data_IF_595829609212
#
_entry.id   IF_595829609212
#
_cell.length_a   1.000
_cell.length_b   1.000
_cell.length_c   1.000
_cell.angle_alpha   90.00
_cell.angle_beta   90.00
_cell.angle_gamma   90.00
#
_symmetry.space_group_name_H-M   'P 1'
#
loop_
_entity.id
_entity.type
_entity.pdbx_description
1 polymer ?
#
# COMPACT_ATOMS: atom_id res chain seq x y z
N UNK A 1 -34.37 32.31 8.54
CA UNK A 1 -35.29 30.65 9.49
C UNK A 1 -34.15 30.39 10.86
N UNK A 2 -35.04 30.63 11.97
CA UNK A 2 -33.73 30.04 13.18
C UNK A 2 -34.18 28.47 13.27
N UNK A 3 -33.55 27.79 13.15
CA UNK A 3 -34.36 26.46 13.32
C UNK A 3 -33.94 26.01 15.04
N UNK A 4 -35.46 26.16 15.62
CA UNK A 4 -35.17 25.75 16.81
C UNK A 4 -35.66 24.04 16.66
N UNK A 5 -34.95 23.22 17.19
CA UNK A 5 -34.60 22.13 16.70
C UNK A 5 -33.75 21.56 18.46
N UNK A 6 -34.54 20.72 19.04
CA UNK A 6 -33.33 20.03 20.42
C UNK A 6 -32.19 19.68 19.51
N UNK A 7 -31.32 19.75 20.28
CA UNK A 7 -30.13 19.04 20.19
C UNK A 7 -29.66 17.68 20.50
N UNK A 8 -30.51 16.81 19.36
CA UNK A 8 -29.94 15.27 19.88
C UNK A 8 -28.76 14.85 19.67
N UNK A 9 -28.01 14.74 20.62
CA UNK A 9 -26.57 14.16 20.69
C UNK A 9 -26.92 12.79 19.52
N UNK A 10 -25.74 12.47 18.99
CA UNK A 10 -25.83 11.22 18.49
C UNK A 10 -25.47 10.13 19.35
N UNK A 11 -25.99 8.52 19.13
CA UNK A 11 -25.49 7.38 19.80
C UNK A 11 -24.45 7.42 20.11
N UNK A 12 -23.75 7.24 21.32
CA UNK A 12 -22.15 6.86 22.02
C UNK A 12 -21.63 5.72 20.71
N UNK A 13 -20.47 5.94 20.21
CA UNK A 13 -19.61 5.25 19.10
C UNK A 13 -18.89 4.12 19.98
N UNK A 14 -19.91 2.91 19.57
CA UNK A 14 -19.43 1.73 20.30
C UNK A 14 -18.15 1.05 19.14
N UNK A 15 -16.66 1.06 19.50
CA UNK A 15 -15.93 -0.10 19.15
C UNK A 15 -16.36 -1.31 19.13
N UNK A 16 -16.70 -1.92 17.66
CA UNK A 16 -16.88 -3.26 17.21
C UNK A 16 -15.80 -4.20 17.84
N UNK A 17 -16.26 -5.49 18.03
CA UNK A 17 -14.76 -6.26 18.10
C UNK A 17 -14.49 -6.52 16.72
N UNK A 18 -13.12 -6.63 16.33
CA UNK A 18 -12.68 -6.96 15.14
C UNK A 18 -12.42 -8.20 14.83
N UNK A 19 -12.37 -8.65 13.31
CA UNK A 19 -12.34 -10.23 12.89
C UNK A 19 -11.78 -10.63 13.96
N UNK A 20 -11.89 -12.06 14.56
CA UNK A 20 -11.23 -13.31 14.76
C UNK A 20 -9.57 -13.43 13.85
N UNK A 21 -8.44 -13.35 14.85
CA UNK A 21 -7.24 -13.80 14.21
C UNK A 21 -7.74 -15.12 13.74
N UNK A 22 -7.13 -15.26 12.45
CA UNK A 22 -7.02 -16.87 11.93
C UNK A 22 -5.75 -17.33 12.82
N UNK A 23 -6.25 -18.53 13.34
CA UNK A 23 -4.72 -19.06 13.91
C UNK A 23 -3.89 -19.81 12.39
N UNK A 24 -2.90 -18.83 12.65
CA UNK A 24 -1.92 -19.31 12.01
C UNK A 24 -0.49 -20.06 11.79
N UNK A 25 -0.62 -21.47 12.77
CA UNK A 25 -0.01 -22.38 12.52
C UNK A 25 0.87 -23.21 11.06
N UNK A 26 2.51 -22.92 11.61
CA UNK A 26 2.90 -23.14 10.20
C UNK A 26 2.95 -24.84 10.23
N UNK A 27 2.81 -25.83 9.20
CA UNK A 27 3.27 -26.66 8.74
C UNK A 27 4.64 -27.32 9.00
N UNK A 28 5.08 -28.67 9.75
CA UNK A 28 6.29 -28.83 9.57
C UNK A 28 7.55 -28.69 8.67
N UNK A 29 7.01 -28.91 7.45
CA UNK A 29 8.21 -28.06 6.35
C UNK A 29 7.98 -27.40 5.90
N UNK A 30 6.97 -26.15 6.31
CA UNK A 30 7.33 -24.34 6.60
C UNK A 30 8.69 -24.36 6.85
N UNK A 31 9.49 -23.17 5.83
CA UNK A 31 10.66 -22.81 6.36
C UNK A 31 10.46 -21.84 7.47
N UNK A 32 10.96 -22.16 8.53
CA UNK A 32 11.50 -21.08 9.56
C UNK A 32 11.67 -19.70 8.84
N UNK A 33 10.86 -18.86 8.26
CA UNK A 33 11.40 -17.09 8.32
C UNK A 33 12.94 -17.33 8.76
N UNK A 34 13.61 -17.41 8.17
CA UNK A 34 15.09 -17.50 8.61
C UNK A 34 15.48 -15.83 8.73
N UNK A 35 15.12 -15.18 9.74
CA UNK A 35 14.78 -13.35 10.44
C UNK A 35 15.99 -12.84 9.53
N UNK A 36 17.32 -13.51 9.04
CA UNK A 36 18.51 -12.96 8.72
C UNK A 36 18.83 -12.90 7.04
N UNK A 37 18.16 -13.75 6.33
CA UNK A 37 17.69 -14.39 5.00
C UNK A 37 17.44 -13.61 3.91
N UNK A 38 16.14 -13.24 3.82
CA UNK A 38 15.70 -12.05 2.79
C UNK A 38 14.87 -10.96 3.76
N UNK A 39 15.71 -9.85 4.26
CA UNK A 39 15.03 -8.52 4.22
C UNK A 39 16.05 -8.17 3.27
N UNK A 40 15.56 -8.23 1.38
CA UNK A 40 16.11 -7.28 0.61
C UNK A 40 16.05 -5.65 0.73
N UNK A 41 16.63 -5.56 1.54
CA UNK A 41 17.07 -3.70 1.51
C UNK A 41 16.83 -3.05 0.54
N UNK A 42 15.89 -1.89 0.45
CA UNK A 42 15.77 -1.48 -0.65
C UNK A 42 17.27 -0.54 -0.94
N UNK A 43 17.58 -0.51 0.18
CA UNK A 43 19.02 0.44 0.19
C UNK A 43 20.00 0.25 -1.00
N UNK A 44 20.04 1.20 -1.66
CA UNK A 44 21.71 0.91 -2.78
C UNK A 44 20.82 0.46 -4.28
N UNK A 45 19.22 0.13 -4.12
CA UNK A 45 18.53 -0.08 -5.68
C UNK A 45 18.49 1.14 -6.46
N UNK A 46 18.92 0.75 -7.78
CA UNK A 46 19.10 1.93 -8.38
C UNK A 46 17.74 2.26 -8.55
N UNK A 47 17.24 3.64 -8.84
CA UNK A 47 15.83 3.97 -9.40
C UNK A 47 15.37 3.69 -10.73
N UNK A 48 14.77 2.62 -11.21
CA UNK A 48 14.92 2.45 -12.70
C UNK A 48 13.33 2.96 -13.15
N UNK A 49 12.89 3.56 -14.58
CA UNK A 49 11.86 4.26 -15.01
C UNK A 49 11.08 2.85 -15.11
N UNK A 50 10.03 2.28 -14.85
CA UNK A 50 9.00 0.95 -14.80
C UNK A 50 8.38 1.40 -16.33
N UNK A 51 8.54 2.26 -17.15
CA UNK A 51 8.36 2.20 -18.39
C UNK A 51 9.58 1.88 -19.31
N UNK A 52 10.12 2.34 -19.52
CA UNK A 52 11.36 2.73 -20.35
C UNK A 52 12.38 1.99 -19.87
N UNK A 53 12.89 1.24 -18.49
CA UNK A 53 13.59 0.74 -17.62
C UNK A 53 14.96 1.38 -17.95
N UNK A 54 15.25 2.70 -18.12
CA UNK A 54 16.45 3.55 -17.86
C UNK A 54 16.39 4.05 -16.47
N UNK A 55 17.63 4.12 -15.73
CA UNK A 55 17.84 4.85 -14.90
C UNK A 55 17.72 6.37 -14.57
N UNK A 56 17.83 7.27 -13.34
CA UNK A 56 17.88 8.36 -13.20
C UNK A 56 16.66 9.08 -13.53
N UNK A 57 15.30 8.86 -13.52
CA UNK A 57 14.03 9.12 -13.47
C UNK A 57 12.89 7.97 -13.51
N UNK A 58 11.65 8.21 -12.97
CA UNK A 58 9.95 7.51 -12.44
C UNK A 58 9.38 7.71 -13.80
N UNK A 59 8.95 7.11 -13.69
CA UNK A 59 7.86 6.74 -14.48
C UNK A 59 6.83 8.27 -14.95
N UNK A 60 6.48 8.82 -13.66
CA UNK A 60 6.02 10.54 -13.82
C UNK A 60 6.83 10.97 -15.05
N UNK A 61 8.49 11.01 -14.92
CA UNK A 61 9.06 11.77 -15.83
C UNK A 61 9.68 11.42 -16.40
N UNK A 62 8.98 10.02 -17.41
CA UNK A 62 9.58 9.19 -18.62
C UNK A 62 9.93 10.25 -19.74
N UNK A 63 10.59 10.41 -20.31
CA UNK A 63 10.52 11.11 -21.60
C UNK A 63 9.82 10.37 -22.99
N UNK A 64 9.76 8.89 -22.63
CA UNK A 64 8.96 8.19 -23.50
C UNK A 64 7.40 8.20 -23.36
N UNK A 65 7.18 8.78 -22.23
CA UNK A 65 5.44 8.86 -21.61
C UNK A 65 4.75 9.82 -22.30
N UNK A 66 6.12 11.31 -21.91
CA UNK A 66 6.30 12.76 -22.34
C UNK A 66 5.49 12.73 -23.95
N UNK A 67 6.29 11.79 -24.32
CA UNK A 67 6.46 12.36 -25.87
C UNK A 67 5.56 11.28 -26.59
N UNK A 68 4.27 11.78 -26.30
CA UNK A 68 2.56 11.15 -26.74
C UNK A 68 2.82 10.74 -28.11
N UNK A 69 3.00 9.16 -28.11
CA UNK A 69 2.35 8.47 -29.16
C UNK A 69 1.14 7.89 -28.22
N UNK A 70 -0.11 8.58 -28.81
CA UNK A 70 -1.27 7.98 -28.00
C UNK A 70 -1.91 6.72 -29.15
N UNK A 71 -1.76 5.51 -28.23
CA UNK A 71 -2.79 4.50 -28.74
C UNK A 71 -3.65 4.29 -27.91
N UNK A 72 -4.78 5.21 -28.96
CA UNK A 72 -6.05 3.63 -27.81
C UNK A 72 -6.63 2.76 -27.50
#
# INVERSE_FOLDING_TARGET
MKFYGELVNPPPIRKRPGKPKKNKRKSKDEPKKISKVVKISRKGRIMACSHCKQEGHKMAGCPVISNNEVWF
#
